data_IF_338295723058
#
_entry.id   IF_338295723058
#
_cell.length_a   1.000
_cell.length_b   1.000
_cell.length_c   1.000
_cell.angle_alpha   90.00
_cell.angle_beta   90.00
_cell.angle_gamma   90.00
#
_symmetry.space_group_name_H-M   'P 1'
#
loop_
_entity.id
_entity.type
_entity.pdbx_description
1 polymer ?
#
# COMPACT_ATOMS: atom_id res chain seq x y z
N UNK A 1 -38.90 1.05 17.21
CA UNK A 1 -37.69 1.32 18.04
C UNK A 1 -37.01 1.94 17.39
N UNK A 2 -36.87 3.17 17.82
CA UNK A 2 -35.88 4.32 17.06
C UNK A 2 -34.52 4.22 17.67
N UNK A 3 -33.73 3.93 16.42
CA UNK A 3 -31.96 4.12 17.09
C UNK A 3 -32.06 5.67 17.03
N UNK A 4 -30.95 6.38 18.36
CA UNK A 4 -30.66 7.48 18.54
C UNK A 4 -29.55 8.03 17.44
N UNK A 5 -29.66 8.90 17.00
CA UNK A 5 -28.86 10.19 15.76
C UNK A 5 -27.53 10.46 16.84
N UNK A 6 -26.35 9.68 16.69
CA UNK A 6 -24.99 10.19 16.93
C UNK A 6 -23.95 9.39 16.89
N UNK A 7 -23.91 8.83 15.47
CA UNK A 7 -22.91 8.50 15.34
C UNK A 7 -21.98 9.53 14.58
N UNK A 8 -21.14 9.86 15.68
CA UNK A 8 -19.82 10.68 15.30
C UNK A 8 -19.32 10.61 13.96
N UNK A 9 -19.76 11.05 12.86
CA UNK A 9 -18.89 11.08 11.64
C UNK A 9 -17.93 12.20 11.57
N UNK A 10 -16.83 11.78 11.80
CA UNK A 10 -15.74 13.38 11.70
C UNK A 10 -14.75 13.18 12.85
N UNK A 11 -14.14 14.91 12.66
CA UNK A 11 -12.70 15.29 13.78
C UNK A 11 -13.66 15.73 15.20
N UNK A 12 -13.09 15.54 16.13
CA UNK A 12 -13.86 16.00 17.38
C UNK A 12 -12.79 16.32 18.24
N UNK A 13 -13.25 17.02 19.19
CA UNK A 13 -12.13 17.93 19.66
C UNK A 13 -11.51 17.35 20.84
N UNK A 14 -10.21 17.52 21.10
CA UNK A 14 -9.27 16.04 21.39
C UNK A 14 -9.61 16.50 23.29
N UNK A 15 -10.16 17.63 23.52
CA UNK A 15 -10.66 17.65 25.30
C UNK A 15 -11.71 16.61 25.79
N UNK A 16 -12.40 16.96 24.45
CA UNK A 16 -14.12 16.02 24.91
C UNK A 16 -13.94 14.54 24.61
N UNK A 17 -12.86 14.20 23.92
CA UNK A 17 -12.60 12.41 23.91
C UNK A 17 -11.92 11.50 25.15
N UNK A 18 -12.78 10.12 25.64
CA UNK A 18 -11.93 9.59 26.30
C UNK A 18 -10.25 8.97 25.83
N UNK A 19 -9.36 9.10 26.42
CA UNK A 19 -7.95 8.86 26.19
C UNK A 19 -8.12 7.65 24.95
N UNK A 20 -8.57 6.37 25.45
CA UNK A 20 -9.15 5.44 24.49
C UNK A 20 -9.07 5.38 22.98
N UNK A 21 -9.95 6.56 23.10
CA UNK A 21 -10.33 6.84 21.76
C UNK A 21 -9.29 7.83 20.89
N UNK A 22 -8.47 7.93 20.88
CA UNK A 22 -7.44 9.62 20.56
C UNK A 22 -6.01 8.45 20.39
N UNK A 23 -6.14 7.19 20.92
CA UNK A 23 -4.60 6.43 20.88
C UNK A 23 -4.58 5.77 19.56
N UNK A 24 -3.42 5.98 18.58
CA UNK A 24 -3.33 5.29 17.72
C UNK A 24 -1.38 5.23 17.19
N UNK A 25 -1.33 4.10 16.58
CA UNK A 25 0.43 3.51 16.39
C UNK A 25 0.00 3.42 14.44
N UNK A 26 0.96 3.88 14.33
CA UNK A 26 1.46 3.94 12.64
C UNK A 26 2.86 2.87 12.81
N UNK A 27 2.19 1.34 11.84
CA UNK A 27 3.48 0.71 11.71
C UNK A 27 4.51 1.05 11.04
N UNK A 28 5.60 0.60 10.89
CA UNK A 28 6.13 0.32 9.45
C UNK A 28 5.71 -0.32 8.08
N UNK A 29 4.57 -0.99 8.76
CA UNK A 29 4.10 -1.61 7.06
C UNK A 29 3.25 -0.47 6.90
N UNK A 30 2.86 0.68 7.19
CA UNK A 30 2.04 1.41 6.84
C UNK A 30 0.60 1.53 7.40
N UNK A 31 0.18 0.24 8.08
CA UNK A 31 -0.64 0.51 8.99
C UNK A 31 -1.00 1.48 9.82
N UNK A 32 -2.41 2.20 10.32
CA UNK A 32 -2.59 3.13 11.12
C UNK A 32 -3.38 2.40 12.60
N UNK A 33 -3.16 1.88 13.28
CA UNK A 33 -4.05 0.93 14.07
C UNK A 33 -5.00 1.87 15.67
N UNK A 34 -5.88 1.37 15.33
CA UNK A 34 -6.31 2.30 16.54
C UNK A 34 -5.89 1.34 17.87
N UNK A 35 -5.49 1.90 18.93
CA UNK A 35 -4.99 0.94 20.05
C UNK A 35 -6.30 0.79 20.71
N UNK A 36 -7.59 1.13 21.44
CA UNK A 36 -8.40 0.90 22.14
C UNK A 36 -9.26 -0.71 21.31
N UNK A 37 -9.39 -0.26 19.78
CA UNK A 37 -9.81 -1.51 19.71
C UNK A 37 -9.51 -2.52 18.49
N UNK A 38 -7.92 -2.00 18.24
CA UNK A 38 -6.96 -2.87 17.60
C UNK A 38 -7.18 -2.77 15.95
N UNK A 39 -8.29 -2.19 15.40
CA UNK A 39 -9.11 -2.14 14.68
C UNK A 39 -8.23 -0.94 13.66
N UNK A 40 -7.89 -0.96 12.76
CA UNK A 40 -7.25 -0.33 11.30
C UNK A 40 -8.07 0.95 10.91
N UNK A 41 -7.53 2.03 10.24
CA UNK A 41 -8.00 2.64 9.21
C UNK A 41 -7.86 2.36 7.79
N UNK A 42 -8.83 1.98 7.86
CA UNK A 42 -9.57 1.47 6.46
C UNK A 42 -10.38 2.55 4.94
N UNK A 43 -9.50 3.05 4.11
CA UNK A 43 -9.99 3.78 3.46
C UNK A 43 -11.06 3.05 2.01
N UNK A 44 -12.00 4.06 1.68
CA UNK A 44 -12.71 3.76 0.32
C UNK A 44 -12.40 4.62 0.06
N UNK A 45 -13.61 4.76 -1.24
CA UNK A 45 -14.17 5.87 -2.45
C UNK A 45 -14.12 6.69 -1.80
N UNK A 46 -15.41 6.67 -0.78
CA UNK A 46 -16.39 8.01 -0.62
C UNK A 46 -15.67 8.12 1.39
N UNK A 47 -15.67 7.45 1.80
CA UNK A 47 -15.20 7.52 3.13
C UNK A 47 -13.89 6.61 3.90
N UNK A 48 -13.82 7.13 4.97
CA UNK A 48 -12.85 6.35 5.83
C UNK A 48 -13.17 5.90 6.63
N UNK A 49 -12.73 4.16 7.34
CA UNK A 49 -13.12 3.58 8.39
C UNK A 49 -12.41 2.99 9.44
N UNK A 50 -13.06 2.62 10.42
CA UNK A 50 -11.98 1.67 11.10
C UNK A 50 -13.07 -0.12 11.01
N UNK A 51 -11.88 -1.28 10.47
CA UNK A 51 -12.12 -2.20 9.89
C UNK A 51 -11.20 -3.46 10.58
N UNK A 52 -11.30 -4.59 10.79
CA UNK A 52 -10.30 -5.34 10.87
C UNK A 52 -9.66 -5.74 9.96
N UNK A 53 -8.08 -5.40 10.42
CA UNK A 53 -6.87 -6.10 9.42
C UNK A 53 -6.94 -7.11 8.86
N UNK A 54 -6.87 -6.60 7.67
CA UNK A 54 -6.90 -7.75 6.28
C UNK A 54 -5.32 -7.67 5.25
N UNK A 55 -4.63 -6.60 5.75
CA UNK A 55 -3.14 -6.26 5.38
C UNK A 55 -3.78 -6.13 3.81
N UNK A 56 -4.59 -5.20 3.25
CA UNK A 56 -5.02 -4.74 1.87
C UNK A 56 -4.74 -3.65 2.05
N UNK A 57 -4.23 -3.28 0.49
CA UNK A 57 -4.02 -1.78 -0.10
C UNK A 57 -4.64 -0.46 0.40
N UNK A 58 -6.59 -0.65 0.95
CA UNK A 58 -6.52 0.34 1.60
C UNK A 58 -6.60 0.36 2.96
N UNK A 59 -5.80 -0.25 3.43
CA UNK A 59 -4.95 0.20 5.15
C UNK A 59 -4.24 0.26 5.12
N UNK A 60 -3.25 0.55 4.42
CA UNK A 60 -1.95 0.89 4.06
C UNK A 60 -1.89 2.76 3.74
N UNK A 61 -1.09 3.10 4.68
CA UNK A 61 -0.83 5.05 4.51
C UNK A 61 0.49 5.61 4.53
N UNK A 62 0.79 6.56 3.35
CA UNK A 62 1.60 7.53 3.80
C UNK A 62 1.84 8.31 3.95
N UNK A 63 2.18 9.10 5.07
CA UNK A 63 2.24 10.34 5.72
C UNK A 63 3.67 11.14 4.56
N UNK A 64 3.31 11.84 3.22
CA UNK A 64 3.64 12.50 2.52
C UNK A 64 3.22 14.09 2.08
N UNK A 65 3.87 14.99 1.55
CA UNK A 65 3.50 15.81 0.76
C UNK A 65 3.56 16.01 -0.80
N UNK A 66 4.20 14.82 -1.28
CA UNK A 66 4.14 14.39 -2.69
C UNK A 66 2.75 14.30 -3.11
N UNK A 67 1.89 14.81 -4.14
CA UNK A 67 0.71 14.06 -4.85
C UNK A 67 0.80 13.16 -5.64
N UNK A 68 2.74 12.82 -6.49
CA UNK A 68 2.74 11.76 -7.19
C UNK A 68 3.40 10.38 -6.76
N UNK A 69 3.27 9.37 -7.06
CA UNK A 69 3.30 8.16 -6.66
C UNK A 69 5.66 8.68 -6.96
N UNK A 70 6.11 7.78 -6.06
CA UNK A 70 8.19 7.91 -6.00
C UNK A 70 7.78 6.52 -7.58
N UNK A 71 8.69 7.17 -8.55
CA UNK A 71 8.85 6.43 -10.04
C UNK A 71 10.57 5.80 -9.50
N UNK A 72 10.59 4.30 -9.30
CA UNK A 72 12.10 4.14 -9.24
C UNK A 72 12.26 2.44 -10.06
N UNK A 73 13.64 2.14 -9.84
CA UNK A 73 14.28 1.27 -10.48
C UNK A 73 14.09 -0.19 -9.43
N UNK A 74 13.75 -0.81 -8.94
CA UNK A 74 13.86 -2.16 -7.77
C UNK A 74 14.95 -2.70 -7.94
N UNK A 75 15.98 -2.60 -7.59
CA UNK A 75 17.33 -2.92 -7.78
C UNK A 75 17.62 -4.44 -7.40
N UNK A 76 17.91 -5.31 -7.58
CA UNK A 76 18.92 -7.07 -6.90
C UNK A 76 20.32 -7.28 -6.81
N UNK A 77 21.13 -7.76 -6.27
CA UNK A 77 22.02 -8.12 -6.28
C UNK A 77 22.74 -7.76 -7.57
N UNK A 78 24.25 -7.41 -7.50
CA UNK A 78 24.51 -6.94 -8.78
C UNK A 78 24.43 -5.75 -9.45
N UNK A 79 23.67 -6.24 -10.86
CA UNK A 79 23.07 -4.91 -11.19
C UNK A 79 21.59 -5.68 -12.30
N UNK A 80 21.35 -6.10 -11.37
CA UNK A 80 20.07 -6.47 -11.76
C UNK A 80 19.00 -5.72 -11.18
N UNK A 81 17.47 -5.85 -11.92
CA UNK A 81 16.64 -5.29 -11.55
C UNK A 81 15.66 -5.73 -12.25
N UNK A 82 14.19 -5.32 -11.25
CA UNK A 82 12.68 -6.11 -11.62
C UNK A 82 12.50 -5.32 -12.36
N UNK A 83 12.33 -6.37 -13.86
CA UNK A 83 11.49 -6.10 -14.86
C UNK A 83 10.17 -6.96 -15.25
N UNK A 84 9.25 -6.26 -15.96
CA UNK A 84 8.21 -7.36 -16.90
C UNK A 84 9.03 -7.91 -17.56
N UNK A 85 8.82 -9.02 -18.26
CA UNK A 85 8.87 -9.94 -19.63
C UNK A 85 8.04 -9.23 -20.64
N UNK A 86 9.16 -9.26 -21.51
CA UNK A 86 8.06 -8.79 -23.07
C UNK A 86 7.27 -9.78 -23.33
N UNK A 87 6.70 -10.61 -23.22
CA UNK A 87 5.76 -11.52 -24.01
C UNK A 87 4.26 -12.06 -22.32
N UNK A 88 4.48 -11.59 -21.30
CA UNK A 88 3.83 -11.83 -19.93
C UNK A 88 3.18 -10.67 -19.25
N UNK A 89 2.41 -11.17 -17.89
CA UNK A 89 2.34 -10.51 -16.76
C UNK A 89 3.26 -11.21 -15.86
N UNK A 90 4.25 -11.75 -16.46
CA UNK A 90 5.04 -11.79 -15.23
C UNK A 90 6.31 -10.56 -14.63
N UNK A 91 6.80 -11.23 -13.83
CA UNK A 91 8.31 -10.32 -13.60
C UNK A 91 9.18 -11.36 -12.91
N UNK A 92 10.50 -10.59 -13.78
CA UNK A 92 11.96 -11.22 -13.78
C UNK A 92 12.70 -10.51 -13.26
N UNK A 93 14.31 -10.78 -13.70
CA UNK A 93 15.38 -9.60 -13.10
C UNK A 93 15.97 -10.01 -14.55
N UNK A 94 16.38 -8.32 -15.15
CA UNK A 94 17.19 -8.52 -15.69
C UNK A 94 18.50 -7.67 -15.76
N UNK A 95 19.22 -6.99 -16.39
CA UNK A 95 20.55 -5.94 -16.15
C UNK A 95 20.05 -4.34 -16.52
N UNK A 96 20.08 -3.75 -15.02
CA UNK A 96 19.48 -2.60 -14.99
C UNK A 96 19.46 -1.96 -16.35
N UNK A 97 19.04 -1.00 -16.17
CA UNK A 97 19.13 0.05 -17.63
C UNK A 97 17.65 1.10 -17.21
N UNK A 98 18.28 2.47 -17.28
CA UNK A 98 17.72 3.37 -16.39
C UNK A 98 16.67 3.74 -17.91
N UNK A 99 17.01 3.45 -19.06
CA UNK A 99 16.42 3.29 -20.38
C UNK A 99 14.96 2.93 -20.44
N UNK A 100 15.41 1.72 -19.90
CA UNK A 100 13.95 0.91 -19.61
C UNK A 100 12.62 0.63 -18.92
N UNK A 101 11.69 1.24 -19.60
CA UNK A 101 10.32 1.98 -19.03
C UNK A 101 9.90 0.25 -18.50
N UNK A 102 10.25 -0.96 -18.37
CA UNK A 102 9.73 -2.27 -18.17
C UNK A 102 10.27 -2.27 -16.95
N UNK A 103 11.60 -1.91 -16.47
CA UNK A 103 11.80 -1.63 -14.93
C UNK A 103 11.43 -0.70 -14.42
N UNK A 104 11.15 0.35 -14.77
CA UNK A 104 10.09 1.39 -14.07
C UNK A 104 9.16 0.97 -13.36
N UNK A 105 9.14 1.15 -11.84
CA UNK A 105 7.54 1.02 -11.14
C UNK A 105 7.44 2.36 -10.65
N UNK A 106 6.09 2.65 -10.25
CA UNK A 106 5.77 3.33 -9.80
C UNK A 106 5.09 3.28 -7.92
N UNK A 107 5.76 3.84 -7.15
CA UNK A 107 5.59 3.08 -5.41
C UNK A 107 4.59 3.71 -4.83
N UNK A 108 3.37 3.25 -4.78
CA UNK A 108 1.77 3.89 -4.22
C UNK A 108 2.20 3.97 -2.75
N UNK A 109 1.52 4.90 -1.60
CA UNK A 109 1.87 5.24 -0.65
C UNK A 109 0.46 4.12 0.49
N UNK A 110 -0.47 3.27 -0.85
CA UNK A 110 -1.34 2.45 -0.61
C UNK A 110 -0.34 1.05 0.09
N UNK A 111 1.08 1.34 -0.46
CA UNK A 111 1.52 -0.24 -0.35
C UNK A 111 1.93 -0.89 -1.31
N UNK A 112 1.13 -0.56 -3.02
CA UNK A 112 1.20 -0.88 -4.32
C UNK A 112 2.41 -0.51 -5.27
N UNK A 113 2.61 -1.69 -5.56
CA UNK A 113 3.75 -1.34 -6.69
C UNK A 113 3.16 -1.52 -8.32
N UNK A 114 3.38 -0.29 -8.83
CA UNK A 114 2.76 -0.32 -9.78
C UNK A 114 3.11 -0.50 -11.28
N UNK A 115 2.78 -0.99 -12.47
CA UNK A 115 3.73 -0.18 -14.01
C UNK A 115 3.24 1.72 -13.77
N UNK A 116 4.55 1.65 -14.24
CA UNK A 116 5.01 3.34 -14.42
C UNK A 116 4.27 3.50 -15.75
N UNK A 117 4.34 3.10 -16.18
CA UNK A 117 3.60 3.56 -17.80
C UNK A 117 1.70 3.27 -17.66
N UNK A 118 1.54 2.59 -16.97
CA UNK A 118 -0.38 2.16 -16.83
C UNK A 118 -0.34 1.30 -15.52
N UNK A 119 -0.90 2.41 -14.70
CA UNK A 119 -0.97 2.60 -13.52
C UNK A 119 -2.07 2.18 -12.26
N UNK A 120 -3.00 1.11 -13.35
CA UNK A 120 -3.93 0.56 -13.09
C UNK A 120 -3.23 -1.24 -12.78
N UNK A 121 -2.19 -1.24 -12.89
CA UNK A 121 -1.22 -2.76 -13.12
C UNK A 121 -0.60 -2.60 -11.50
N UNK A 122 -1.16 -3.75 -11.18
CA UNK A 122 -0.09 -3.91 -9.59
C UNK A 122 0.50 -5.09 -9.52
N UNK A 123 1.74 -5.03 -8.99
CA UNK A 123 2.51 -6.35 -8.82
C UNK A 123 1.68 -7.12 -7.37
N UNK A 124 1.66 -8.47 -7.99
CA UNK A 124 0.49 -9.13 -7.23
C UNK A 124 1.51 -10.51 -7.14
N UNK A 125 1.47 -10.74 -6.03
CA UNK A 125 1.87 -12.31 -5.27
C UNK A 125 0.89 -13.06 -5.44
N UNK A 126 1.31 -14.37 -5.72
CA UNK A 126 0.33 -15.57 -5.83
C UNK A 126 0.00 -16.27 -4.24
N UNK A 127 -1.09 -16.52 -4.10
CA UNK A 127 -1.71 -17.25 -2.76
C UNK A 127 -0.86 -18.31 -2.21
N UNK A 128 -0.15 -19.21 -3.35
CA UNK A 128 0.75 -20.35 -2.30
C UNK A 128 2.23 -19.89 -2.57
N UNK A 129 3.30 -20.40 -2.21
CA UNK A 129 4.60 -20.49 -1.43
C UNK A 129 4.71 -21.11 -3.12
N UNK A 130 6.12 -20.83 -3.47
CA UNK A 130 7.09 -20.84 -4.81
C UNK A 130 5.98 -20.68 -5.90
N UNK A 131 5.10 -19.56 -6.12
CA UNK A 131 4.49 -19.25 -7.18
C UNK A 131 5.19 -17.96 -7.76
N UNK A 132 5.05 -17.86 -9.04
CA UNK A 132 5.76 -16.44 -9.92
C UNK A 132 4.73 -15.13 -8.94
N UNK A 133 5.54 -14.25 -9.01
CA UNK A 133 5.08 -13.14 -8.46
C UNK A 133 4.52 -12.05 -10.40
N UNK A 134 3.83 -12.01 -10.78
CA UNK A 134 2.64 -11.34 -11.93
C UNK A 134 2.75 -10.25 -11.30
N UNK A 135 2.19 -9.03 -12.53
CA UNK A 135 1.36 -8.08 -12.82
C UNK A 135 -0.01 -8.19 -13.14
N UNK A 136 -0.91 -7.91 -12.13
CA UNK A 136 -2.66 -7.71 -12.43
C UNK A 136 -3.40 -6.76 -12.48
N UNK A 137 -4.66 -6.24 -12.50
CA UNK A 137 -5.32 -4.77 -12.36
C UNK A 137 -5.42 -5.07 -10.78
N UNK A 138 -4.84 -4.05 -10.61
CA UNK A 138 -5.12 -3.03 -8.77
C UNK A 138 -6.66 -3.51 -8.68
N UNK A 139 -6.55 -4.25 -7.31
CA UNK A 139 -7.49 -4.59 -6.56
C UNK A 139 -7.18 -4.48 -4.87
N UNK A 140 -8.57 -4.11 -4.04
CA UNK A 140 -8.51 -4.49 -2.56
C UNK A 140 -7.67 -5.83 -2.41
N UNK A 141 -6.70 -6.47 -2.59
CA UNK A 141 -6.05 -7.42 -2.38
C UNK A 141 -4.92 -7.58 -1.46
N UNK A 142 -4.67 -8.70 -0.53
CA UNK A 142 -3.58 -8.56 0.77
C UNK A 142 -2.15 -8.46 -0.47
N UNK A 143 -2.59 -9.41 -1.62
CA UNK A 143 -1.56 -9.77 -2.48
C UNK A 143 -0.98 -8.72 -3.24
N UNK A 144 -1.44 -7.78 -3.05
CA UNK A 144 -1.02 -6.19 -3.74
C UNK A 144 -0.59 -5.38 -3.11
N UNK A 145 -0.36 -5.61 -1.61
CA UNK A 145 0.57 -4.63 -0.73
C UNK A 145 1.72 -5.01 -0.73
N UNK A 146 2.69 -4.32 -0.35
CA UNK A 146 4.23 -4.51 -0.56
C UNK A 146 4.76 -3.22 0.22
N UNK A 147 5.63 -4.10 1.42
CA UNK A 147 6.41 -3.38 2.25
C UNK A 147 7.94 -3.63 1.97
N UNK A 148 8.11 -1.93 1.36
CA UNK A 148 9.50 -2.07 1.04
C UNK A 148 9.91 -0.70 1.82
N UNK A 149 10.68 -1.71 2.99
CA UNK A 149 11.71 -1.58 4.05
C UNK A 149 12.75 -0.66 3.50
N UNK A 150 12.84 1.08 2.32
CA UNK A 150 13.10 1.43 2.53
C UNK A 150 13.40 2.86 3.95
N UNK A 151 14.25 2.19 4.60
CA UNK A 151 15.14 3.15 5.20
C UNK A 151 15.98 4.36 4.12
N UNK A 152 15.28 5.66 4.43
CA UNK A 152 16.37 6.83 3.79
C UNK A 152 17.73 6.51 4.39
N UNK A 153 18.25 6.31 3.51
CA UNK A 153 19.83 6.38 3.72
C UNK A 153 19.91 7.90 3.65
N UNK A 154 20.11 8.50 4.39
CA UNK A 154 20.73 10.38 4.33
C UNK A 154 22.02 9.84 4.40
#
# INVERSE_FOLDING_TARGET
>A
MAMPPNYGYGVSECAKEPNSNKKWTHKEDGTIVHIGSEMVITGNLDYVTLQRNKNAPSQSWKATESLTPMVANIKWLENLCLQLTEDSNYVGLDGCNSENKSQHWALYGDGTIRKHVNGNYCLTSEKYSGRFVTVSKCEDKPQQRWDLGAKDMS
#
